data_IF_088054274791
#
_entry.id   IF_088054274791
#
_cell.length_a   1.000
_cell.length_b   1.000
_cell.length_c   1.000
_cell.angle_alpha   90.00
_cell.angle_beta   90.00
_cell.angle_gamma   90.00
#
_symmetry.space_group_name_H-M   'P 1'
#
loop_
_entity.id
_entity.type
_entity.pdbx_description
1 polymer ?
#
# COMPACT_ATOMS: atom_id res chain seq x y z
N UNK A 1 36.65 -10.44 -6.69
CA UNK A 1 34.95 -10.45 -6.51
C UNK A 1 34.87 -9.13 -6.81
N UNK A 2 34.01 -8.75 -7.42
CA UNK A 2 33.36 -7.22 -7.93
C UNK A 2 32.96 -6.88 -6.12
N UNK A 3 32.81 -5.88 -5.78
CA UNK A 3 31.98 -5.14 -4.65
C UNK A 3 30.47 -4.48 -5.39
N UNK A 4 29.29 -5.31 -4.74
CA UNK A 4 28.56 -4.56 -5.34
C UNK A 4 27.94 -3.45 -4.66
N UNK A 5 28.60 -1.80 -5.53
CA UNK A 5 28.15 -1.07 -5.03
C UNK A 5 26.76 -0.48 -5.10
N UNK A 6 26.05 -0.71 -4.29
CA UNK A 6 24.57 -0.54 -3.99
C UNK A 6 24.33 1.09 -3.01
N UNK A 7 24.05 2.10 -3.75
CA UNK A 7 24.16 3.20 -2.95
C UNK A 7 22.80 2.92 -1.79
N UNK A 8 22.89 2.70 -0.75
CA UNK A 8 22.08 2.60 0.31
C UNK A 8 20.99 3.34 0.70
N UNK A 9 21.84 4.82 0.69
CA UNK A 9 21.15 6.23 0.53
C UNK A 9 20.32 5.96 0.00
N UNK A 10 20.00 5.79 -1.63
CA UNK A 10 19.01 5.62 -2.69
C UNK A 10 17.98 4.86 -2.59
N UNK A 11 18.25 3.58 -1.70
CA UNK A 11 17.73 2.40 -1.19
C UNK A 11 16.38 2.96 -0.41
N UNK A 12 17.21 2.95 0.31
CA UNK A 12 16.27 3.91 1.88
C UNK A 12 15.30 4.92 1.26
N UNK A 13 16.11 6.12 0.93
CA UNK A 13 15.21 7.11 0.53
C UNK A 13 14.25 6.37 -0.24
N UNK A 14 14.05 5.36 -1.05
CA UNK A 14 12.90 4.85 -1.61
C UNK A 14 11.96 4.32 -1.31
N UNK A 15 12.64 3.52 -0.12
CA UNK A 15 12.05 3.02 0.91
C UNK A 15 10.78 4.08 2.22
N UNK A 16 11.66 5.42 1.84
CA UNK A 16 10.49 6.11 3.06
C UNK A 16 9.41 6.88 1.64
N UNK A 17 9.95 6.74 0.89
CA UNK A 17 8.87 7.26 -0.57
C UNK A 17 7.61 6.30 -0.55
N UNK A 18 7.92 4.90 -0.48
CA UNK A 18 7.12 4.06 -0.17
C UNK A 18 6.25 4.00 0.82
N UNK A 19 6.68 4.52 2.26
CA UNK A 19 5.96 4.58 3.10
C UNK A 19 4.99 5.71 3.26
N UNK A 20 5.53 7.02 2.37
CA UNK A 20 4.65 8.01 1.97
C UNK A 20 3.44 7.85 1.25
N UNK A 21 3.81 6.89 -0.34
CA UNK A 21 2.14 6.36 -0.50
C UNK A 21 1.33 5.46 0.43
N UNK A 22 2.35 4.75 0.98
CA UNK A 22 1.09 3.25 1.49
C UNK A 22 0.31 4.82 2.60
N UNK A 23 0.74 5.50 2.95
CA UNK A 23 0.12 6.60 4.34
C UNK A 23 -0.89 7.27 3.22
N UNK A 24 -0.37 7.45 2.01
CA UNK A 24 -1.67 8.52 1.40
C UNK A 24 -2.59 6.80 0.98
N UNK A 25 -2.45 6.35 0.63
CA UNK A 25 -3.23 5.30 0.14
C UNK A 25 -4.16 4.84 0.96
N UNK A 26 -3.86 4.52 1.96
CA UNK A 26 -4.78 4.37 3.81
C UNK A 26 -5.47 5.36 4.35
N UNK A 27 -5.02 6.71 4.07
CA UNK A 27 -5.70 8.22 4.36
C UNK A 27 -7.09 8.06 3.08
N UNK A 28 -6.95 8.15 1.74
CA UNK A 28 -8.05 7.68 0.90
C UNK A 28 -9.11 6.44 1.29
N UNK A 29 -8.21 5.41 1.54
CA UNK A 29 -9.44 4.09 2.02
C UNK A 29 -10.21 4.85 2.71
N UNK A 30 -9.77 5.99 4.07
CA UNK A 30 -10.47 5.85 5.42
C UNK A 30 -11.86 6.93 4.85
N UNK A 31 -11.49 7.56 3.59
CA UNK A 31 -12.02 8.77 3.06
C UNK A 31 -13.09 8.13 2.29
N UNK A 32 -13.03 6.75 1.49
CA UNK A 32 -13.93 6.29 0.99
C UNK A 32 -14.59 5.65 2.02
N UNK A 33 -14.59 4.76 3.13
CA UNK A 33 -14.97 4.71 3.87
C UNK A 33 -16.31 5.46 4.64
N UNK A 34 -15.87 6.38 4.61
CA UNK A 34 -16.78 7.55 5.25
C UNK A 34 -17.55 7.86 3.96
N UNK A 35 -17.43 7.57 2.81
CA UNK A 35 -18.29 8.45 1.30
C UNK A 35 -19.38 7.07 1.24
N UNK A 36 -18.85 5.91 1.73
CA UNK A 36 -19.59 4.36 1.53
C UNK A 36 -20.86 4.60 3.14
N UNK A 37 -20.16 4.95 4.02
CA UNK A 37 -21.58 4.89 5.34
C UNK A 37 -21.79 6.35 5.11
N UNK A 38 -22.00 7.42 4.52
CA UNK A 38 -22.91 8.65 4.20
C UNK A 38 -23.50 8.55 2.59
N UNK A 39 -23.36 7.64 1.88
CA UNK A 39 -24.17 7.29 0.98
C UNK A 39 -25.44 5.40 1.58
N UNK A 40 -24.42 4.89 2.09
CA UNK A 40 -25.64 3.83 2.64
C UNK A 40 -26.64 4.08 3.67
N UNK A 41 -26.44 5.09 4.49
CA UNK A 41 -27.30 5.55 5.16
C UNK A 41 -28.12 6.53 5.04
N UNK A 42 -27.90 7.35 3.74
CA UNK A 42 -29.05 8.17 3.67
C UNK A 42 -29.75 7.82 1.71
N UNK A 43 -28.99 7.32 1.29
CA UNK A 43 -29.38 7.71 -0.15
C UNK A 43 -29.77 6.13 -0.31
N UNK A 44 -29.53 4.71 0.16
CA UNK A 44 -29.08 3.41 0.14
C UNK A 44 -30.60 3.09 -0.33
N UNK A 45 -31.60 3.44 -0.27
CA UNK A 45 -33.32 2.73 -0.68
C UNK A 45 -33.52 3.57 -2.53
N UNK A 46 -33.01 4.58 -2.87
CA UNK A 46 -33.32 4.72 -4.20
C UNK A 46 -32.38 4.11 -5.21
N UNK A 47 -32.91 3.80 -6.31
CA UNK A 47 -32.23 2.95 -7.25
C UNK A 47 -30.84 3.17 -8.35
N UNK A 48 -30.53 4.45 -7.52
CA UNK A 48 -28.73 5.56 -7.72
C UNK A 48 -27.82 4.89 -6.95
N UNK A 49 -28.62 5.57 -5.36
CA UNK A 49 -28.07 5.03 -4.31
C UNK A 49 -27.60 3.50 -3.87
N UNK A 50 -28.50 2.90 -4.24
CA UNK A 50 -28.46 1.33 -4.11
C UNK A 50 -27.14 0.74 -5.43
N UNK A 51 -26.93 1.12 -6.55
CA UNK A 51 -25.88 1.10 -7.12
C UNK A 51 -24.50 1.68 -6.58
N UNK A 52 -24.80 2.92 -6.37
CA UNK A 52 -23.33 3.49 -6.00
C UNK A 52 -22.96 2.90 -4.33
N UNK A 53 -23.55 1.98 -3.51
CA UNK A 53 -23.41 1.69 -2.28
C UNK A 53 -22.84 -0.04 -2.72
N UNK A 54 -23.32 -0.55 -3.34
CA UNK A 54 -22.64 -1.78 -4.16
C UNK A 54 -21.37 -1.40 -4.84
N UNK A 55 -21.35 -0.28 -6.15
CA UNK A 55 -19.71 -0.27 -6.36
C UNK A 55 -18.90 0.56 -5.86
N UNK A 56 -19.33 1.90 -4.93
CA UNK A 56 -18.17 1.68 -3.12
C UNK A 56 -17.88 0.30 -2.83
N UNK A 57 -18.99 -0.68 -2.27
CA UNK A 57 -18.48 -1.47 -1.71
C UNK A 57 -17.15 -2.55 -1.98
N UNK A 58 -17.46 -2.89 -3.30
CA UNK A 58 -16.87 -3.42 -4.80
C UNK A 58 -15.15 -2.83 -4.33
N UNK A 59 -15.39 -1.23 -4.58
CA UNK A 59 -14.00 -0.30 -4.80
C UNK A 59 -13.11 -0.62 -3.31
N UNK A 60 -14.18 -0.62 -2.19
CA UNK A 60 -13.39 -0.74 -0.90
C UNK A 60 -12.91 -1.83 -0.80
N UNK A 61 -13.71 -3.42 -1.04
CA UNK A 61 -12.82 -4.34 -1.30
C UNK A 61 -11.47 -4.84 -2.07
N UNK A 62 -11.05 -4.12 -2.97
CA UNK A 62 -10.34 -3.99 -3.90
C UNK A 62 -9.31 -3.33 -3.62
N UNK A 63 -9.12 -2.18 -3.00
CA UNK A 63 -8.43 -1.31 -2.12
C UNK A 63 -8.00 -1.93 -1.04
N UNK A 64 -8.73 -2.45 -0.44
CA UNK A 64 -8.42 -3.35 0.73
C UNK A 64 -7.19 -4.40 0.53
N UNK A 65 -7.55 -5.07 -0.39
CA UNK A 65 -7.06 -6.11 -0.83
C UNK A 65 -5.33 -5.40 -1.72
N UNK A 66 -5.65 -4.26 -2.79
CA UNK A 66 -4.28 -4.34 -3.19
C UNK A 66 -3.03 -3.00 -1.77
N UNK A 67 -3.51 -2.48 -0.71
CA UNK A 67 -3.28 -2.16 0.34
C UNK A 67 -2.07 -3.41 1.06
N UNK A 68 -3.36 -4.27 1.31
CA UNK A 68 -2.01 -5.74 2.07
C UNK A 68 -1.19 -6.48 1.02
N UNK A 69 -1.54 -6.15 -0.28
CA UNK A 69 -0.51 -6.87 -0.58
C UNK A 69 0.88 -5.78 -1.14
N UNK A 70 0.34 -4.72 -1.27
CA UNK A 70 1.55 -3.56 -1.27
C UNK A 70 2.57 -3.72 -0.14
N UNK A 71 1.86 -3.38 1.52
CA UNK A 71 2.09 -3.99 2.54
C UNK A 71 2.77 -5.32 2.51
N UNK A 72 2.76 -6.93 1.97
CA UNK A 72 3.28 -7.85 1.69
C UNK A 72 4.90 -7.47 0.95
N UNK A 73 4.86 -7.22 -0.28
CA UNK A 73 5.63 -6.81 -1.16
C UNK A 73 6.73 -5.83 -0.74
N UNK A 74 6.05 -4.82 0.15
CA UNK A 74 7.24 -3.85 0.74
C UNK A 74 8.33 -4.75 1.70
N UNK A 75 7.40 -5.52 2.88
CA UNK A 75 8.63 -6.62 3.79
C UNK A 75 9.71 -7.74 3.15
N UNK A 76 8.78 -8.12 1.72
CA UNK A 76 9.89 -8.91 0.94
C UNK A 76 11.10 -7.97 0.39
N UNK A 77 10.87 -6.96 0.02
CA UNK A 77 11.58 -5.93 -0.14
C UNK A 77 12.56 -5.72 0.71
N UNK A 78 12.31 -5.43 1.43
CA UNK A 78 13.10 -4.90 2.90
C UNK A 78 13.19 -6.23 3.41
N UNK A 79 13.51 -7.45 3.44
CA UNK A 79 14.13 -8.59 3.63
C UNK A 79 15.54 -8.64 2.74
N UNK A 80 14.67 -8.71 1.12
CA UNK A 80 15.86 -8.97 0.55
C UNK A 80 16.94 -8.18 0.71
N UNK A 81 16.40 -6.60 0.66
CA UNK A 81 17.86 -5.38 0.70
C UNK A 81 18.42 -5.88 2.22
N UNK A 82 17.65 -6.31 3.30
CA UNK A 82 18.74 -6.82 4.73
C UNK A 82 19.79 -8.05 4.64
N UNK A 83 19.38 -9.21 3.37
CA UNK A 83 19.72 -9.92 3.01
C UNK A 83 21.01 -9.49 2.01
N UNK A 84 20.84 -8.88 0.96
CA UNK A 84 22.23 -7.94 0.39
C UNK A 84 23.26 -7.31 1.16
N UNK A 85 22.83 -6.75 2.09
CA UNK A 85 23.45 -5.92 3.01
C UNK A 85 24.54 -6.89 3.82
N UNK A 86 23.87 -8.35 4.32
CA UNK A 86 24.50 -8.81 5.09
C UNK A 86 25.50 -10.06 4.06
N UNK A 87 25.78 -9.94 2.80
CA UNK A 87 25.95 -10.95 2.17
C UNK A 87 27.05 -9.83 1.41
N UNK A 88 27.04 -8.66 1.19
CA UNK A 88 28.32 -7.36 1.31
C UNK A 88 29.07 -7.33 2.49
N UNK A 89 28.62 -6.99 3.64
CA UNK A 89 29.35 -7.04 4.54
C UNK A 89 29.97 -8.78 4.91
N UNK A 90 29.76 -9.88 4.51
CA UNK A 90 30.27 -11.64 4.68
C UNK A 90 31.66 -11.42 3.55
N UNK A 91 31.76 -10.90 2.83
CA UNK A 91 33.34 -10.55 1.57
C UNK A 91 33.92 -9.58 2.29
N UNK A 92 33.84 -8.97 3.31
CA UNK A 92 34.87 -8.00 3.82
C UNK A 92 35.20 -8.62 4.75
#
# INVERSE_FOLDING_TARGET
MRQMYFNEEHIEDAFESLNKLITYINENQERINDIYNLVQAGWSQNGAGKKATEDLGTLRKELNHGINEIHTKKKELRNDWELMKAVDRSYK
#
